data_IF_539731462835
#
_entry.id   IF_539731462835
#
_cell.length_a   1.000
_cell.length_b   1.000
_cell.length_c   1.000
_cell.angle_alpha   90.00
_cell.angle_beta   90.00
_cell.angle_gamma   90.00
#
_symmetry.space_group_name_H-M   'P 1'
#
loop_
_entity.id
_entity.type
_entity.pdbx_description
1 polymer ?
#
# COMPACT_ATOMS: atom_id res chain seq x y z
N UNK A 1 2.56 23.14 13.37
CA UNK A 1 1.36 23.35 12.44
C UNK A 1 1.03 21.95 12.38
N UNK A 2 -0.43 21.93 12.71
CA UNK A 2 -1.12 20.56 12.63
C UNK A 2 -0.94 19.91 11.53
N UNK A 3 -0.49 18.72 11.26
CA UNK A 3 -0.35 18.03 10.05
C UNK A 3 -1.69 17.71 10.06
N UNK A 4 -2.29 18.02 8.58
CA UNK A 4 -3.74 17.34 8.38
C UNK A 4 -4.17 16.33 7.69
N UNK A 5 -4.34 15.52 9.23
CA UNK A 5 -4.45 14.05 9.31
C UNK A 5 -5.52 13.47 7.65
N UNK A 6 -4.25 12.98 7.13
CA UNK A 6 -4.93 12.68 5.96
C UNK A 6 -5.71 11.30 6.08
N UNK A 7 -6.86 11.45 5.66
CA UNK A 7 -8.11 10.26 5.60
C UNK A 7 -7.79 9.43 4.91
N UNK A 8 -7.48 8.01 5.37
CA UNK A 8 -7.33 6.85 4.56
C UNK A 8 -8.61 6.46 3.33
N UNK A 9 -8.51 6.38 2.40
CA UNK A 9 -9.19 5.58 1.28
C UNK A 9 -10.16 4.04 1.89
N UNK A 10 -9.02 3.38 2.38
CA UNK A 10 -9.70 2.07 2.33
C UNK A 10 -9.31 1.52 4.17
N UNK A 11 -10.62 0.78 4.28
CA UNK A 11 -10.51 0.23 5.63
C UNK A 11 -10.04 -0.91 5.46
N UNK A 12 -9.57 -1.52 7.20
CA UNK A 12 -9.20 -2.79 7.40
C UNK A 12 -10.21 -3.26 7.33
N UNK A 13 -9.93 -5.12 6.92
CA UNK A 13 -10.64 -5.80 6.24
C UNK A 13 -11.56 -5.83 4.95
N UNK A 14 -10.99 -4.71 4.23
CA UNK A 14 -11.36 -4.08 3.25
C UNK A 14 -10.49 -5.22 1.85
N UNK A 15 -11.40 -5.57 0.75
CA UNK A 15 -10.87 -6.10 -0.12
C UNK A 15 -10.33 -5.09 -1.66
N UNK A 16 -8.85 -5.14 -1.81
CA UNK A 16 -8.47 -4.33 -2.63
C UNK A 16 -7.52 -5.19 -3.51
N UNK A 17 -7.55 -4.67 -4.87
CA UNK A 17 -6.57 -5.04 -5.97
C UNK A 17 -5.49 -3.70 -6.18
N UNK A 18 -4.52 -4.21 -6.68
CA UNK A 18 -2.99 -3.56 -7.08
C UNK A 18 -3.07 -2.90 -8.61
N UNK A 19 -2.89 -1.21 -8.93
CA UNK A 19 -3.81 -1.04 -10.07
C UNK A 19 -2.91 -1.41 -11.06
N UNK A 20 -1.27 -1.49 -11.40
CA UNK A 20 -0.76 -2.15 -12.30
C UNK A 20 -0.26 -3.84 -11.83
N UNK A 21 0.04 -4.24 -10.74
CA UNK A 21 0.59 -5.98 -10.91
C UNK A 21 -1.03 -6.76 -10.68
N UNK A 22 -1.12 -7.98 -10.98
CA UNK A 22 -1.80 -8.77 -10.81
C UNK A 22 -2.12 -9.11 -9.58
N UNK A 23 -2.32 -8.48 -8.65
CA UNK A 23 -2.59 -9.33 -7.10
C UNK A 23 -4.12 -8.85 -6.78
N UNK A 24 -4.57 -9.09 -5.54
CA UNK A 24 -5.64 -8.47 -4.90
C UNK A 24 -5.13 -9.08 -3.49
N UNK A 25 -5.84 -8.24 -2.01
CA UNK A 25 -5.27 -8.74 -1.06
C UNK A 25 -6.51 -8.20 0.03
N UNK A 26 -6.68 -8.67 0.91
CA UNK A 26 -7.52 -7.92 2.13
C UNK A 26 -6.35 -7.16 3.42
N UNK A 27 -6.77 -5.82 3.47
CA UNK A 27 -5.86 -4.99 4.11
C UNK A 27 -6.36 -5.51 5.61
N UNK A 28 -5.16 -5.31 6.43
CA UNK A 28 -5.26 -5.86 7.57
C UNK A 28 -4.60 -4.69 8.97
N UNK A 29 -3.99 -3.58 8.10
CA UNK A 29 -3.05 -2.69 8.77
C UNK A 29 -2.88 -1.33 7.76
N UNK A 30 -2.78 0.00 8.49
CA UNK A 30 -2.45 1.37 7.70
C UNK A 30 -1.31 2.05 8.37
N UNK A 31 -0.50 2.35 7.73
CA UNK A 31 0.14 3.98 8.19
C UNK A 31 -0.08 5.13 8.12
N UNK A 32 0.06 5.80 8.44
CA UNK A 32 -0.56 7.40 7.93
C UNK A 32 0.24 7.79 7.14
N UNK A 33 1.78 7.25 6.78
CA UNK A 33 2.34 7.81 5.69
C UNK A 33 3.47 6.77 5.56
N UNK A 34 4.85 6.45 4.68
CA UNK A 34 5.37 5.98 4.56
C UNK A 34 6.22 5.16 5.63
N UNK A 35 6.36 3.88 6.38
CA UNK A 35 6.75 3.74 7.28
C UNK A 35 7.83 2.59 7.42
N UNK A 36 8.13 2.09 6.28
CA UNK A 36 9.80 1.23 6.01
C UNK A 36 10.54 1.14 5.55
N UNK A 37 11.67 0.48 5.26
CA UNK A 37 13.24 1.27 5.54
C UNK A 37 13.38 1.96 4.17
N UNK A 38 14.73 3.01 4.33
CA UNK A 38 14.84 3.62 3.37
C UNK A 38 15.55 2.46 1.88
N UNK A 39 16.10 1.71 2.73
CA UNK A 39 16.63 1.01 1.20
C UNK A 39 15.62 -0.08 0.88
N UNK A 40 14.52 -0.18 1.45
CA UNK A 40 13.13 -1.29 0.53
C UNK A 40 12.69 0.08 -0.30
N UNK A 41 12.93 1.42 0.14
CA UNK A 41 12.06 2.97 -0.41
C UNK A 41 12.76 3.10 -1.54
N UNK A 42 14.83 3.13 -1.87
CA UNK A 42 15.42 3.09 -2.63
C UNK A 42 15.39 1.91 -3.71
N UNK A 43 15.49 0.35 -3.53
CA UNK A 43 14.94 -0.57 -4.43
C UNK A 43 14.07 -0.11 -5.52
N UNK A 44 12.95 0.69 -5.18
CA UNK A 44 12.08 0.84 -5.58
C UNK A 44 12.79 1.45 -7.46
N UNK A 45 12.32 1.05 -8.58
CA UNK A 45 12.44 1.83 -9.51
C UNK A 45 12.36 3.33 -9.22
N UNK A 46 13.28 4.61 -9.55
CA UNK A 46 12.46 5.96 -9.47
C UNK A 46 11.57 6.60 -9.80
N UNK A 47 10.82 5.88 -11.15
CA UNK A 47 9.58 6.49 -12.03
C UNK A 47 8.68 5.90 -11.60
N UNK A 48 8.41 4.95 -10.80
CA UNK A 48 7.36 4.20 -10.16
C UNK A 48 7.40 4.40 -8.60
N UNK A 49 8.12 5.00 -7.65
CA UNK A 49 8.36 5.23 -6.44
C UNK A 49 7.22 5.85 -5.93
N UNK A 50 6.53 5.39 -5.09
CA UNK A 50 5.23 5.81 -4.77
C UNK A 50 5.56 7.40 -3.61
N UNK A 51 4.80 8.60 -2.88
CA UNK A 51 5.23 9.55 -2.66
C UNK A 51 5.23 8.58 -0.74
N UNK A 52 5.93 9.43 -0.41
CA UNK A 52 5.74 8.97 1.48
C UNK A 52 4.28 9.65 1.87
N UNK A 53 4.30 11.00 1.59
CA UNK A 53 3.05 11.20 2.11
C UNK A 53 1.52 11.41 1.96
N UNK A 54 1.61 9.38 1.88
CA UNK A 54 0.43 9.30 1.99
C UNK A 54 -0.03 8.03 2.98
N UNK A 55 -1.02 7.40 3.62
CA UNK A 55 -1.55 5.74 3.55
C UNK A 55 -0.94 4.85 3.17
N UNK A 56 -0.09 4.40 3.90
CA UNK A 56 0.37 3.04 3.33
C UNK A 56 -0.29 1.70 3.85
N UNK A 57 -0.91 0.32 2.95
CA UNK A 57 -1.63 -0.63 3.80
C UNK A 57 -0.73 -1.67 3.98
N UNK A 58 -1.37 -2.60 4.86
CA UNK A 58 -0.33 -3.92 4.65
C UNK A 58 -1.66 -4.89 4.55
N UNK A 59 -1.42 -5.50 3.30
CA UNK A 59 -2.03 -6.32 2.88
C UNK A 59 -1.77 -8.08 3.24
N UNK A 60 -2.75 -8.73 3.60
CA UNK A 60 -2.25 -10.05 2.53
C UNK A 60 -2.75 -10.49 1.81
N UNK A 61 -2.22 -10.70 0.55
CA UNK A 61 -2.28 -10.65 -0.73
C UNK A 61 -1.99 -12.09 -1.20
N UNK A 62 -2.89 -12.33 -2.32
CA UNK A 62 -2.68 -13.54 -3.22
C UNK A 62 -2.52 -12.89 -4.73
N UNK A 63 -2.25 -13.95 -5.20
CA UNK A 63 -1.87 -14.29 -7.12
C UNK A 63 -2.05 -15.54 -7.49
N UNK A 64 -1.63 -15.44 -8.47
CA UNK A 64 -1.75 -16.91 -9.25
C UNK A 64 -1.25 -17.84 -8.77
N UNK A 65 0.14 -17.71 -8.13
CA UNK A 65 1.17 -18.55 -7.61
C UNK A 65 1.01 -18.95 -6.03
N UNK A 66 1.12 -17.66 -5.10
CA UNK A 66 1.23 -17.79 -3.85
C UNK A 66 0.41 -16.61 -3.02
N UNK A 67 0.57 -16.54 -1.87
CA UNK A 67 0.35 -16.04 -0.97
C UNK A 67 1.15 -15.09 -0.25
N UNK A 68 1.22 -13.67 0.09
CA UNK A 68 2.70 -13.39 0.67
C UNK A 68 1.63 -12.20 1.40
N UNK A 69 2.62 -10.97 2.14
CA UNK A 69 2.35 -9.70 2.78
C UNK A 69 2.90 -8.96 2.18
N UNK A 70 1.61 -8.06 1.46
CA UNK A 70 1.53 -6.56 0.72
C UNK A 70 1.91 -5.60 1.38
N UNK A 71 3.22 -4.71 0.98
CA UNK A 71 3.15 -3.18 1.93
C UNK A 71 2.95 -2.11 0.63
N UNK A 72 1.58 -1.22 0.29
CA UNK A 72 1.69 -0.94 -0.85
C UNK A 72 0.72 0.39 -0.35
N UNK A 73 1.28 1.55 -1.56
CA UNK A 73 1.13 2.73 -1.57
C UNK A 73 -0.73 3.07 -1.18
N UNK A 74 -1.30 3.87 -0.62
CA UNK A 74 -2.61 4.10 -1.43
C UNK A 74 -2.94 4.40 -2.70
N UNK A 75 -2.10 5.46 -3.49
CA UNK A 75 -2.45 5.64 -4.98
C UNK A 75 -2.71 4.36 -6.31
N UNK A 76 -1.75 2.95 -5.65
CA UNK A 76 -1.74 2.23 -6.04
C UNK A 76 -2.78 0.69 -5.93
N UNK A 77 -3.18 1.55 -5.17
CA UNK A 77 -4.96 0.01 -4.44
C UNK A 77 -6.13 0.79 -5.73
N UNK A 78 -7.05 0.14 -5.65
CA UNK A 78 -8.27 0.05 -6.06
C UNK A 78 -9.30 -0.88 -5.41
N UNK A 79 -10.29 -0.63 -5.71
CA UNK A 79 -11.23 -1.48 -4.78
C UNK A 79 -11.60 -2.35 -5.94
N UNK A 80 -11.89 -3.56 -5.20
CA UNK A 80 -12.11 -5.14 -5.68
C UNK A 80 -13.52 -5.57 -6.16
#
# INVERSE_FOLDING_TARGET
MVNAMKTAKFSIGQVVRHRLFPFRGVIFDVDPEFANTDEWYEAIPADVRPRKDQPFYHLLAENSETKYIAYVSEQNLLED
#
